data_IF_558149754156
#
_entry.id   IF_558149754156
#
_cell.length_a   1.000
_cell.length_b   1.000
_cell.length_c   1.000
_cell.angle_alpha   90.00
_cell.angle_beta   90.00
_cell.angle_gamma   90.00
#
_symmetry.space_group_name_H-M   'P 1'
#
loop_
_entity.id
_entity.type
_entity.pdbx_description
1 polymer ?
#
# COMPACT_ATOMS: atom_id res chain seq x y z
N UNK A 1 -7.49 29.23 9.47
CA UNK A 1 -8.00 27.98 10.09
C UNK A 1 -8.22 27.24 9.10
N UNK A 2 -8.92 27.76 7.96
CA UNK A 2 -9.47 26.87 6.91
C UNK A 2 -7.98 26.63 5.95
N UNK A 3 -7.02 27.78 5.68
CA UNK A 3 -6.01 27.13 5.33
C UNK A 3 -5.11 26.32 5.83
N UNK A 4 -4.94 26.19 7.04
CA UNK A 4 -4.14 25.64 7.94
C UNK A 4 -5.06 23.66 7.52
N UNK A 5 -6.26 23.64 7.41
CA UNK A 5 -7.10 22.61 7.03
C UNK A 5 -6.49 21.82 5.59
N UNK A 6 -6.56 22.75 5.06
CA UNK A 6 -6.41 22.92 3.59
C UNK A 6 -5.10 22.36 3.38
N UNK A 7 -4.06 22.77 3.66
CA UNK A 7 -2.36 21.89 3.96
C UNK A 7 -2.59 21.01 4.68
N UNK A 8 -3.36 20.42 5.51
CA UNK A 8 -3.33 19.19 6.56
C UNK A 8 -3.88 18.09 5.04
N UNK A 9 -5.36 18.69 4.20
CA UNK A 9 -5.40 17.56 3.06
C UNK A 9 -4.65 17.68 2.31
N UNK A 10 -4.23 18.76 1.91
CA UNK A 10 -3.41 18.13 0.42
C UNK A 10 -2.06 17.17 0.86
N UNK A 11 -1.58 17.49 1.96
CA UNK A 11 -0.13 16.63 2.14
C UNK A 11 -0.93 15.73 2.37
N UNK A 12 -1.76 15.40 3.08
CA UNK A 12 -2.56 13.89 3.39
C UNK A 12 -2.83 13.07 2.17
N UNK A 13 -3.34 13.33 1.63
CA UNK A 13 -3.85 13.15 0.14
C UNK A 13 -3.10 12.81 -0.76
N UNK A 14 -2.09 13.93 -1.23
CA UNK A 14 -1.23 14.02 -2.05
C UNK A 14 -0.09 12.70 -1.67
N UNK A 15 0.17 12.66 -0.41
CA UNK A 15 1.24 11.73 -0.51
C UNK A 15 1.04 10.32 -0.56
N UNK A 16 -0.49 10.11 0.23
CA UNK A 16 -1.39 8.60 0.04
C UNK A 16 -1.42 8.58 -1.66
N UNK A 17 -1.46 9.72 -2.74
CA UNK A 17 -1.59 9.57 -4.18
C UNK A 17 0.11 9.06 -4.63
N UNK A 18 0.84 9.62 -4.39
CA UNK A 18 2.07 9.16 -4.28
C UNK A 18 2.61 7.55 -4.21
N UNK A 19 2.00 7.18 -3.05
CA UNK A 19 2.02 5.83 -2.46
C UNK A 19 1.21 4.72 -3.44
N UNK A 20 0.06 4.88 -3.41
CA UNK A 20 -0.81 3.78 -4.64
C UNK A 20 -0.63 4.13 -5.64
N UNK A 21 0.16 5.42 -6.13
CA UNK A 21 0.32 5.60 -7.56
C UNK A 21 1.37 4.80 -8.36
N UNK A 22 2.35 4.40 -7.27
CA UNK A 22 2.56 3.41 -7.60
C UNK A 22 2.68 2.08 -7.75
N UNK A 23 1.87 1.26 -7.65
CA UNK A 23 1.13 -0.25 -7.69
C UNK A 23 -0.21 -0.16 -8.22
N UNK A 24 -0.80 1.15 -8.55
CA UNK A 24 -2.31 1.16 -8.77
C UNK A 24 -2.64 0.88 -10.17
N UNK A 25 -2.11 0.43 -11.27
CA UNK A 25 -2.24 -0.01 -12.56
C UNK A 25 -1.91 -1.18 -12.85
N UNK A 26 -0.85 -2.07 -12.18
CA UNK A 26 -0.69 -3.40 -11.70
C UNK A 26 -1.70 -3.69 -11.16
N UNK A 27 -1.83 -2.78 -9.70
CA UNK A 27 -3.26 -3.45 -8.88
C UNK A 27 -4.68 -3.45 -9.91
N UNK A 28 -4.86 -2.78 -10.58
CA UNK A 28 -6.17 -2.39 -10.74
C UNK A 28 -6.31 -3.30 -12.19
N UNK A 29 -5.08 -4.14 -12.64
CA UNK A 29 -5.38 -5.18 -13.67
C UNK A 29 -5.54 -6.43 -12.95
N UNK A 30 -5.18 -6.45 -11.25
CA UNK A 30 -4.97 -8.02 -10.49
C UNK A 30 -6.37 -7.82 -9.77
N UNK A 31 -7.02 -6.42 -9.10
CA UNK A 31 -7.71 -6.58 -8.23
C UNK A 31 -9.18 -5.62 -9.04
N UNK A 32 -9.36 -5.70 -10.07
CA UNK A 32 -10.37 -4.88 -10.64
C UNK A 32 -11.47 -5.42 -10.32
N UNK A 33 -11.91 -6.31 -10.58
CA UNK A 33 -13.13 -7.20 -9.34
C UNK A 33 -13.37 -6.62 -7.69
N UNK A 34 -12.04 -6.37 -6.87
CA UNK A 34 -12.69 -5.91 -5.24
C UNK A 34 -12.85 -4.65 -5.37
N UNK A 35 -11.92 -4.22 -6.57
CA UNK A 35 -12.06 -2.09 -6.47
C UNK A 35 -13.91 -2.31 -6.57
N UNK A 36 -14.15 -3.20 -7.89
CA UNK A 36 -15.96 -2.69 -8.16
C UNK A 36 -16.50 -3.46 -7.21
N UNK A 37 -16.27 -4.22 -6.59
CA UNK A 37 -17.04 -4.46 -4.90
C UNK A 37 -16.99 -3.44 -3.91
N UNK A 38 -15.96 -2.61 -4.05
CA UNK A 38 -15.86 -1.67 -3.13
C UNK A 38 -16.82 -0.49 -3.77
N UNK A 39 -16.81 0.14 -4.98
CA UNK A 39 -17.74 0.91 -5.53
C UNK A 39 -18.69 0.14 -5.59
N UNK A 40 -19.10 -0.88 -5.90
CA UNK A 40 -20.49 -0.75 -5.51
C UNK A 40 -21.29 -0.87 -3.93
N UNK A 41 -20.42 -1.50 -3.01
CA UNK A 41 -20.59 -1.00 -1.50
C UNK A 41 -20.65 0.37 -1.10
N UNK A 42 -20.17 1.43 -1.79
CA UNK A 42 -19.90 2.87 -1.55
C UNK A 42 -21.31 2.79 -2.05
N UNK A 43 -21.67 2.81 -3.22
CA UNK A 43 -23.12 3.40 -3.42
C UNK A 43 -24.22 3.01 -2.58
N UNK A 44 -24.41 1.56 -2.37
CA UNK A 44 -24.94 0.78 -1.66
C UNK A 44 -25.20 1.71 -0.26
N UNK A 45 -24.10 1.57 -0.10
CA UNK A 45 -24.38 2.81 1.15
C UNK A 45 -24.26 4.08 1.23
N UNK A 46 -24.57 4.99 -0.29
CA UNK A 46 -24.89 5.98 -0.28
C UNK A 46 -26.39 5.40 -0.45
N UNK A 47 -27.19 4.98 -1.35
CA UNK A 47 -28.40 4.87 -0.90
C UNK A 47 -29.33 3.76 0.24
N UNK A 48 -28.52 3.24 1.06
CA UNK A 48 -28.88 2.95 2.05
C UNK A 48 -29.02 3.89 3.24
N UNK A 49 -27.73 5.08 3.25
CA UNK A 49 -28.15 5.78 3.88
C UNK A 49 -29.25 6.77 3.59
N UNK A 50 -29.41 7.05 2.29
CA UNK A 50 -30.54 8.14 1.73
C UNK A 50 -31.60 7.58 2.38
N UNK A 51 -32.58 6.10 2.05
CA UNK A 51 -33.43 5.45 2.32
C UNK A 51 -33.70 5.33 3.62
N UNK A 52 -32.97 5.54 4.83
CA UNK A 52 -32.75 5.19 6.16
C UNK A 52 -32.49 6.63 6.79
N UNK A 53 -32.10 7.63 6.36
CA UNK A 53 -32.11 8.80 6.93
C UNK A 53 -33.66 9.67 6.50
N UNK A 54 -33.97 9.57 5.09
CA UNK A 54 -35.69 9.36 5.17
C UNK A 54 -36.44 8.67 6.26
N UNK A 55 -36.42 7.55 6.31
CA UNK A 55 -36.55 6.88 7.71
C UNK A 55 -37.11 7.64 8.61
N UNK A 56 -35.60 8.20 9.20
CA UNK A 56 -35.40 8.87 10.28
C UNK A 56 -35.75 10.20 10.38
N UNK A 57 -36.05 10.87 9.35
CA UNK A 57 -35.85 12.02 9.27
C UNK A 57 -35.07 13.15 9.00
N UNK A 58 -33.82 12.52 8.60
CA UNK A 58 -32.79 13.74 8.30
C UNK A 58 -32.64 13.99 7.13
N UNK A 59 -31.99 15.10 6.78
CA UNK A 59 -31.82 15.53 5.72
C UNK A 59 -30.97 14.96 4.78
N UNK A 60 -30.13 15.65 3.13
CA UNK A 60 -29.90 15.13 2.79
C UNK A 60 -28.15 16.01 3.09
N UNK A 61 -28.37 16.87 3.54
CA UNK A 61 -26.82 17.39 4.83
C UNK A 61 -26.79 16.41 5.65
N UNK A 62 -27.47 16.21 6.75
CA UNK A 62 -27.35 15.23 7.22
C UNK A 62 -26.45 13.61 6.71
N UNK A 63 -27.34 13.35 5.60
CA UNK A 63 -27.01 12.31 5.42
C UNK A 63 -25.46 12.18 4.03
N UNK A 64 -25.51 13.48 3.59
CA UNK A 64 -24.29 13.74 3.18
C UNK A 64 -22.86 13.89 4.34
N UNK A 65 -22.92 14.19 5.25
CA UNK A 65 -22.35 14.70 6.05
C UNK A 65 -21.61 13.41 7.18
N UNK A 66 -22.81 12.47 7.45
CA UNK A 66 -22.58 10.85 7.83
C UNK A 66 -22.23 10.12 6.90
N UNK A 67 -22.42 10.09 5.53
CA UNK A 67 -21.45 9.18 4.40
C UNK A 67 -20.11 9.47 4.26
N UNK A 68 -19.85 10.69 4.85
CA UNK A 68 -18.16 11.53 4.55
C UNK A 68 -17.53 11.16 6.07
N UNK A 69 -18.23 11.31 6.96
CA UNK A 69 -17.94 10.90 8.74
C UNK A 69 -17.69 9.56 8.90
N UNK A 70 -18.70 8.02 8.55
CA UNK A 70 -18.52 6.90 8.67
C UNK A 70 -17.40 6.29 7.91
N UNK A 71 -17.05 6.75 6.22
CA UNK A 71 -16.18 6.28 5.57
C UNK A 71 -14.43 7.49 5.80
N UNK A 72 -15.06 8.34 7.23
CA UNK A 72 -13.55 9.22 7.98
C UNK A 72 -13.15 9.62 6.30
N UNK A 73 -13.46 10.17 5.61
CA UNK A 73 -13.00 11.17 4.31
C UNK A 73 -13.05 12.05 4.33
N UNK A 74 -12.20 12.35 3.86
CA UNK A 74 -11.86 13.97 3.58
C UNK A 74 -13.22 14.88 2.17
N UNK A 75 -14.26 13.83 1.79
CA UNK A 75 -15.23 14.29 0.98
C UNK A 75 -16.28 15.16 1.69
N UNK A 76 -15.84 15.52 3.51
CA UNK A 76 -16.36 16.04 3.79
C UNK A 76 -16.54 17.32 3.28
N UNK A 77 -15.32 17.85 2.92
CA UNK A 77 -15.04 19.24 2.00
C UNK A 77 -16.07 19.38 0.44
N UNK A 78 -16.64 17.98 0.17
CA UNK A 78 -17.05 18.16 -0.56
C UNK A 78 -18.48 18.43 -0.59
N UNK A 79 -19.12 17.53 0.50
CA UNK A 79 -20.45 17.39 1.33
C UNK A 79 -20.21 18.90 1.83
N UNK A 80 -19.43 19.80 2.30
CA UNK A 80 -20.02 21.00 2.94
C UNK A 80 -20.13 22.20 1.71
N UNK A 81 -19.12 22.21 0.65
CA UNK A 81 -19.46 22.60 -0.71
C UNK A 81 -20.98 22.56 -1.27
N UNK A 82 -20.96 21.25 -1.56
CA UNK A 82 -22.71 20.85 -2.34
C UNK A 82 -23.37 21.47 -1.28
N UNK A 83 -23.57 21.49 0.43
CA UNK A 83 -24.61 22.17 1.33
C UNK A 83 -24.74 23.27 1.09
N UNK A 84 -23.70 24.31 0.49
CA UNK A 84 -23.55 25.51 0.91
C UNK A 84 -23.64 25.97 2.53
N UNK A 85 -22.23 25.24 2.72
CA UNK A 85 -21.89 25.17 4.33
C UNK A 85 -22.73 24.72 5.31
N UNK A 86 -24.15 23.84 5.51
CA UNK A 86 -24.98 23.56 6.22
C UNK A 86 -24.55 22.88 7.40
N UNK A 87 -24.98 23.79 8.61
CA UNK A 87 -24.48 22.85 9.80
C UNK A 87 -24.81 21.52 10.09
N UNK A 88 -25.52 21.05 9.48
CA UNK A 88 -26.43 19.40 9.31
C UNK A 88 -25.16 18.68 8.83
N UNK A 89 -24.46 19.00 7.98
CA UNK A 89 -23.84 18.33 7.52
C UNK A 89 -21.87 17.99 8.35
N UNK A 90 -21.60 18.97 9.01
CA UNK A 90 -20.61 19.22 9.85
C UNK A 90 -21.59 18.08 11.22
N UNK A 91 -23.06 18.40 11.41
CA UNK A 91 -23.02 17.19 12.33
C UNK A 91 -23.19 16.39 12.39
N UNK A 92 -23.58 16.01 11.08
CA UNK A 92 -23.49 14.65 10.33
C UNK A 92 -21.99 13.55 10.44
N UNK A 93 -21.64 14.61 10.22
CA UNK A 93 -19.67 14.04 9.92
C UNK A 93 -19.28 13.73 11.37
N UNK A 94 -19.41 14.89 12.04
CA UNK A 94 -19.30 14.37 13.33
C UNK A 94 -19.61 13.42 14.58
N UNK A 95 -20.79 13.31 14.31
CA UNK A 95 -21.69 12.27 15.31
C UNK A 95 -20.92 10.72 14.23
N UNK A 96 -21.14 10.70 13.14
CA UNK A 96 -20.38 9.65 12.06
C UNK A 96 -19.05 9.35 12.62
N UNK A 97 -18.18 10.45 12.45
CA UNK A 97 -16.88 9.87 12.30
C UNK A 97 -16.31 8.55 13.13
N UNK A 98 -16.33 8.91 14.36
CA UNK A 98 -16.15 7.77 15.33
C UNK A 98 -16.63 6.88 15.37
N UNK A 99 -18.13 6.57 15.09
CA UNK A 99 -18.66 5.31 14.73
C UNK A 99 -17.57 4.60 13.63
N UNK A 100 -17.38 5.33 12.19
CA UNK A 100 -16.69 4.50 11.65
C UNK A 100 -15.51 4.04 11.93
N UNK A 101 -14.46 4.49 12.87
CA UNK A 101 -13.81 3.93 13.50
C UNK A 101 -13.64 2.77 14.26
N UNK A 102 -14.81 2.44 15.13
CA UNK A 102 -14.92 1.89 15.84
C UNK A 102 -15.43 0.51 15.64
N UNK A 103 -16.46 0.79 14.44
CA UNK A 103 -17.31 -0.13 13.70
C UNK A 103 -16.01 -0.79 12.94
N UNK A 104 -15.30 0.01 12.44
CA UNK A 104 -13.94 -0.61 11.36
C UNK A 104 -13.32 -1.25 12.10
N UNK A 105 -12.73 -0.76 13.31
CA UNK A 105 -11.82 -1.73 14.10
C UNK A 105 -12.38 -2.99 14.78
N UNK A 106 -13.77 -2.95 15.00
CA UNK A 106 -14.23 -4.49 15.22
C UNK A 106 -14.34 -5.15 14.04
N UNK A 107 -14.60 -4.47 12.83
CA UNK A 107 -14.86 -5.66 11.82
C UNK A 107 -13.55 -6.03 11.21
N UNK A 108 -12.52 -5.46 11.24
CA UNK A 108 -11.03 -5.72 10.91
C UNK A 108 -10.25 -7.06 12.17
N UNK A 109 -10.82 -6.73 13.66
CA UNK A 109 -10.78 -7.74 14.41
C UNK A 109 -11.11 -9.03 14.63
N UNK A 110 -12.99 -8.88 13.82
CA UNK A 110 -13.54 -10.27 13.83
C UNK A 110 -12.66 -11.01 12.18
N UNK A 111 -12.19 -10.45 11.04
CA UNK A 111 -12.05 -10.71 9.82
C UNK A 111 -10.49 -11.06 9.90
N UNK A 112 -9.48 -10.38 10.51
CA UNK A 112 -8.26 -10.53 10.17
C UNK A 112 -7.27 -11.48 10.30
N UNK A 113 -7.88 -12.36 11.36
CA UNK A 113 -7.07 -13.44 12.02
C UNK A 113 -8.01 -14.92 11.27
N UNK A 114 -9.02 -14.82 10.83
CA UNK A 114 -9.91 -15.51 9.99
C UNK A 114 -8.79 -16.44 9.12
N UNK A 115 -9.31 -17.66 9.05
CA UNK A 115 -8.46 -18.41 7.46
C UNK A 115 -9.84 -19.43 6.92
N UNK A 116 -9.66 -18.88 5.71
CA UNK A 116 -10.84 -19.63 4.75
C UNK A 116 -9.89 -19.89 3.25
N UNK A 117 -10.83 -20.67 2.57
CA UNK A 117 -9.47 -21.16 1.20
C UNK A 117 -9.24 -19.99 0.28
N UNK A 118 -8.06 -19.51 -0.24
CA UNK A 118 -7.51 -18.14 -0.64
C UNK A 118 -7.00 -18.87 -1.99
N UNK A 119 -7.62 -20.01 -2.78
CA UNK A 119 -7.19 -20.70 -3.74
C UNK A 119 -6.88 -19.83 -5.00
N UNK A 120 -7.39 -18.57 -5.14
CA UNK A 120 -7.19 -17.46 -5.96
C UNK A 120 -6.03 -16.38 -5.68
N UNK A 121 -5.43 -16.61 -4.55
CA UNK A 121 -4.82 -15.37 -3.71
C UNK A 121 -3.14 -16.07 -4.48
N UNK A 122 -2.37 -14.78 -4.12
CA UNK A 122 -1.15 -15.16 -3.83
C UNK A 122 -0.71 -15.78 -2.51
N UNK A 123 0.42 -16.51 -2.68
CA UNK A 123 1.11 -16.82 -1.13
C UNK A 123 1.63 -15.79 -0.59
N UNK A 124 1.41 -15.64 0.90
CA UNK A 124 1.84 -14.21 1.58
C UNK A 124 3.86 -14.38 1.27
N UNK A 125 4.43 -13.49 1.17
CA UNK A 125 5.86 -13.24 1.28
C UNK A 125 6.75 -13.36 2.70
N UNK A 126 5.27 -12.69 3.59
CA UNK A 126 5.23 -12.28 5.37
C UNK A 126 5.13 -13.59 5.97
N UNK A 127 4.29 -14.35 5.31
CA UNK A 127 3.91 -15.92 6.30
C UNK A 127 4.85 -17.03 5.91
N UNK A 128 5.58 -16.85 4.88
CA UNK A 128 6.59 -17.87 4.52
C UNK A 128 8.18 -17.64 5.19
N UNK A 129 8.37 -16.20 5.75
CA UNK A 129 9.63 -16.28 5.94
C UNK A 129 10.73 -16.51 4.86
N UNK A 130 11.62 -15.97 4.68
CA UNK A 130 12.94 -16.28 3.48
C UNK A 130 13.59 -16.53 3.98
N UNK A 131 13.54 -18.55 3.36
CA UNK A 131 14.62 -19.24 4.39
C UNK A 131 16.11 -19.17 2.69
N UNK A 132 16.60 -19.95 3.51
CA UNK A 132 18.19 -19.67 2.63
C UNK A 132 18.69 -21.08 3.56
N UNK A 133 18.84 -21.98 2.61
CA UNK A 133 19.00 -23.37 3.02
C UNK A 133 20.40 -23.75 1.89
N UNK A 134 21.71 -24.22 2.56
CA UNK A 134 22.74 -25.19 1.85
C UNK A 134 22.47 -26.46 1.52
N UNK A 135 22.41 -26.31 0.53
CA UNK A 135 21.91 -27.52 -0.38
C UNK A 135 23.43 -28.58 -1.16
N UNK A 136 23.13 -29.55 -0.61
CA UNK A 136 24.34 -30.65 -1.53
C UNK A 136 23.86 -31.28 -2.93
N UNK A 137 24.64 -31.72 -4.07
CA UNK A 137 24.02 -31.51 -5.64
C UNK A 137 24.15 -33.10 -5.43
N UNK A 138 23.23 -34.33 -5.39
CA UNK A 138 23.71 -35.81 -5.59
C UNK A 138 23.41 -36.05 -7.22
N UNK A 139 22.82 -34.93 -8.30
CA UNK A 139 22.91 -35.20 -9.27
C UNK A 139 22.93 -34.28 -10.49
N UNK A 140 23.51 -34.68 -11.58
CA UNK A 140 24.20 -33.76 -12.38
C UNK A 140 23.23 -33.09 -12.91
N UNK A 141 22.42 -31.99 -12.74
CA UNK A 141 21.54 -30.87 -13.31
C UNK A 141 22.46 -29.90 -13.56
N UNK A 142 21.34 -28.61 -13.97
CA UNK A 142 21.93 -27.06 -14.27
C UNK A 142 21.10 -26.07 -13.19
N UNK A 143 21.29 -24.95 -13.02
CA UNK A 143 20.53 -23.85 -12.38
C UNK A 143 19.51 -23.53 -12.29
N UNK A 144 19.04 -23.28 -14.28
CA UNK A 144 17.90 -23.14 -14.88
C UNK A 144 16.92 -24.18 -14.89
N UNK A 145 17.27 -25.93 -14.63
CA UNK A 145 16.68 -26.67 -14.35
C UNK A 145 15.83 -27.21 -13.20
N UNK A 146 16.31 -26.07 -11.84
CA UNK A 146 15.70 -26.35 -10.44
C UNK A 146 14.76 -26.01 -10.90
N UNK A 147 13.54 -26.66 -9.66
CA UNK A 147 12.46 -25.60 -10.03
C UNK A 147 12.61 -24.06 -9.17
N UNK A 148 11.35 -23.59 -9.63
CA UNK A 148 11.16 -22.41 -9.06
C UNK A 148 12.46 -21.15 -9.38
N UNK A 149 13.64 -21.72 -10.05
CA UNK A 149 14.20 -20.76 -10.22
C UNK A 149 13.99 -19.83 -11.89
N UNK A 150 13.62 -19.95 -12.82
CA UNK A 150 13.08 -19.54 -13.81
C UNK A 150 12.32 -18.51 -13.95
N UNK A 151 10.81 -19.00 -12.53
CA UNK A 151 9.88 -18.32 -12.18
C UNK A 151 10.51 -16.92 -11.46
N UNK A 152 11.70 -16.87 -10.51
CA UNK A 152 11.79 -16.13 -9.43
C UNK A 152 11.18 -16.13 -8.38
N UNK A 153 11.21 -17.63 -7.69
CA UNK A 153 10.99 -18.48 -6.75
C UNK A 153 11.45 -18.30 -5.67
N UNK A 154 12.90 -18.62 -6.38
CA UNK A 154 14.06 -19.49 -5.95
C UNK A 154 15.47 -18.34 -6.45
N UNK A 155 15.91 -18.05 -5.75
CA UNK A 155 17.32 -17.86 -5.96
C UNK A 155 18.58 -18.04 -5.43
N UNK A 156 19.65 -18.64 -6.48
CA UNK A 156 20.82 -19.71 -5.80
C UNK A 156 21.50 -18.13 -5.63
N UNK A 157 22.56 -18.05 -4.79
CA UNK A 157 23.63 -17.37 -4.67
C UNK A 157 24.99 -17.53 -4.09
N UNK A 158 25.43 -18.67 -3.95
CA UNK A 158 27.06 -19.48 -3.79
C UNK A 158 26.69 -20.53 -4.81
N UNK A 159 27.77 -20.96 -4.72
CA UNK A 159 28.32 -22.47 -5.50
C UNK A 159 29.46 -22.53 -5.05
N UNK A 160 29.32 -23.71 -3.94
CA UNK A 160 30.69 -24.40 -3.48
C UNK A 160 31.37 -25.60 -4.53
N UNK A 161 32.82 -25.77 -4.75
CA UNK A 161 33.28 -26.57 -5.51
C UNK A 161 34.46 -26.82 -5.18
N UNK A 162 34.85 -28.71 -5.19
CA UNK A 162 36.23 -28.24 -4.44
C UNK A 162 37.12 -27.42 -3.43
N UNK A 163 36.03 -26.78 -2.95
CA UNK A 163 36.96 -26.28 -2.07
C UNK A 163 36.34 -24.54 -2.37
N UNK A 164 36.44 -24.37 -3.43
CA UNK A 164 36.59 -22.74 -4.15
C UNK A 164 35.11 -22.31 -3.93
N UNK A 165 34.74 -21.43 -3.46
CA UNK A 165 33.41 -20.56 -2.88
C UNK A 165 33.18 -19.46 -4.09
N UNK A 166 32.57 -19.88 -5.07
CA UNK A 166 32.05 -18.70 -5.91
C UNK A 166 30.72 -18.10 -6.29
N UNK A 167 30.56 -16.63 -6.99
CA UNK A 167 28.69 -16.89 -7.30
C UNK A 167 28.54 -17.86 -7.93
N UNK A 168 26.95 -18.05 -7.90
CA UNK A 168 26.39 -18.94 -8.65
C UNK A 168 25.76 -18.52 -10.05
N UNK A 169 25.87 -18.84 -10.90
CA UNK A 169 25.51 -18.15 -12.36
C UNK A 169 24.62 -18.73 -12.94
N UNK A 170 23.08 -18.34 -13.50
CA UNK A 170 21.83 -19.00 -14.53
C UNK A 170 22.87 -20.03 -15.01
N UNK A 171 24.15 -20.31 -15.81
CA UNK A 171 24.32 -20.69 -16.97
C UNK A 171 25.61 -21.87 -16.18
N UNK A 172 25.82 -22.15 -14.96
CA UNK A 172 26.17 -22.89 -13.92
C UNK A 172 25.63 -24.36 -14.08
N UNK A 173 26.57 -25.22 -15.10
CA UNK A 173 26.55 -27.26 -14.33
C UNK A 173 26.67 -27.12 -13.19
N UNK A 174 25.84 -28.01 -12.68
CA UNK A 174 25.85 -28.49 -11.45
C UNK A 174 26.28 -30.09 -11.26
N UNK A 175 27.13 -30.12 -10.50
CA UNK A 175 27.97 -31.69 -10.25
C UNK A 175 28.25 -32.32 -9.06
N UNK A 176 27.84 -33.52 -8.92
CA UNK A 176 27.99 -34.17 -7.58
C UNK A 176 28.44 -33.66 -6.73
N UNK A 177 28.15 -33.42 -5.24
CA UNK A 177 29.17 -32.61 -4.59
C UNK A 177 29.00 -31.29 -4.15
N UNK A 178 28.66 -30.86 -5.66
CA UNK A 178 28.25 -29.33 -5.47
C UNK A 178 27.49 -28.73 -4.01
N UNK A 179 28.21 -27.57 -3.41
CA UNK A 179 26.86 -27.00 -2.53
C UNK A 179 26.95 -25.93 -3.11
N UNK A 180 25.26 -25.88 -2.73
CA UNK A 180 24.48 -24.43 -3.28
C UNK A 180 23.49 -24.40 -2.40
N UNK A 181 23.74 -22.32 -1.97
CA UNK A 181 22.97 -21.99 -1.37
C UNK A 181 21.55 -21.49 -2.24
N UNK A 182 20.40 -21.86 -1.88
CA UNK A 182 19.44 -21.41 -2.47
C UNK A 182 18.42 -20.83 -1.18
N UNK A 183 17.63 -19.99 -1.61
CA UNK A 183 16.97 -18.85 -1.08
C UNK A 183 15.49 -18.55 -1.57
N UNK A 184 14.34 -18.72 -0.98
CA UNK A 184 13.16 -18.39 -1.23
C UNK A 184 12.07 -18.56 -0.18
N UNK A 185 10.77 -18.86 -0.43
CA UNK A 185 9.66 -19.22 0.81
C UNK A 185 10.20 -20.58 0.74
N UNK A 186 9.69 -21.26 1.75
CA UNK A 186 10.01 -22.64 1.92
C UNK A 186 9.62 -23.81 1.42
N UNK A 187 8.29 -23.81 0.71
CA UNK A 187 7.62 -24.40 0.36
C UNK A 187 8.69 -24.33 -1.61
N UNK A 188 8.82 -23.88 -2.17
CA UNK A 188 9.83 -23.47 -2.76
C UNK A 188 11.11 -23.87 -2.84
N UNK A 189 11.76 -23.54 -1.56
CA UNK A 189 13.17 -23.80 -1.18
C UNK A 189 13.06 -25.88 -1.15
N UNK A 190 11.83 -26.05 -0.10
CA UNK A 190 11.90 -27.52 -0.03
C UNK A 190 11.93 -28.45 -1.54
N UNK A 191 11.33 -27.81 -2.42
CA UNK A 191 10.83 -28.46 -3.67
C UNK A 191 12.42 -28.70 -4.71
N UNK A 192 12.89 -27.02 -4.88
CA UNK A 192 14.10 -27.18 -4.67
C UNK A 192 15.45 -27.91 -4.39
N UNK A 193 15.40 -28.42 -3.20
CA UNK A 193 16.75 -29.06 -2.30
C UNK A 193 15.91 -30.63 -2.96
N UNK A 194 14.59 -31.23 -2.85
CA UNK A 194 14.45 -32.23 -3.75
C UNK A 194 15.02 -32.60 -4.90
N UNK A 195 14.58 -31.92 -5.61
CA UNK A 195 15.15 -31.92 -6.64
C UNK A 195 16.81 -31.90 -6.96
N UNK A 196 17.77 -31.02 -6.60
CA UNK A 196 18.66 -31.22 -5.94
C UNK A 196 19.86 -32.25 -5.79
N UNK A 197 19.09 -32.39 -4.37
CA UNK A 197 19.84 -33.68 -3.28
C UNK A 197 19.29 -33.30 -2.26
N UNK A 198 20.37 -32.94 -0.71
CA UNK A 198 20.21 -32.70 0.15
C UNK A 198 20.47 -31.95 0.80
N UNK A 199 20.12 -31.49 2.06
CA UNK A 199 20.51 -30.31 2.87
C UNK A 199 21.71 -30.56 3.53
N UNK A 200 22.78 -29.60 3.18
CA UNK A 200 23.87 -29.96 3.66
C UNK A 200 23.90 -29.64 5.30
N UNK A 201 24.71 -30.25 6.15
CA UNK A 201 25.02 -30.27 7.60
C UNK A 201 26.06 -28.51 7.35
N UNK A 202 27.05 -28.42 6.44
CA UNK A 202 27.54 -27.46 6.35
C UNK A 202 26.99 -26.08 5.78
N UNK A 203 26.61 -25.13 6.72
CA UNK A 203 25.87 -23.80 6.46
C UNK A 203 26.95 -22.76 5.41
N UNK A 204 27.21 -22.62 4.67
CA UNK A 204 27.50 -21.75 3.19
C UNK A 204 27.70 -20.25 3.65
N UNK A 205 26.43 -19.45 4.15
CA UNK A 205 26.62 -18.18 5.56
C UNK A 205 27.96 -17.95 6.25
N UNK A 206 28.25 -18.83 6.22
CA UNK A 206 28.96 -18.65 7.50
C UNK A 206 30.56 -18.65 7.06
N UNK A 207 30.82 -18.62 5.64
CA UNK A 207 32.11 -18.65 4.94
C UNK A 207 32.37 -17.72 4.84
N UNK A 208 32.95 -16.25 5.19
CA UNK A 208 33.17 -15.04 4.69
C UNK A 208 34.42 -14.64 4.12
N UNK A 209 35.49 -15.83 3.71
CA UNK A 209 36.78 -15.29 2.86
C UNK A 209 36.86 -14.64 1.83
N UNK A 210 36.09 -15.06 0.65
CA UNK A 210 36.08 -14.45 -0.76
C UNK A 210 35.28 -13.86 -0.71
N UNK A 211 33.77 -14.19 -0.59
CA UNK A 211 32.28 -13.07 -0.91
C UNK A 211 32.04 -12.52 0.69
N UNK A 212 31.84 -11.50 0.23
CA UNK A 212 30.96 -11.01 1.62
C UNK A 212 29.61 -10.60 1.15
N UNK A 213 28.48 -10.39 2.29
CA UNK A 213 27.10 -10.21 1.90
C UNK A 213 26.91 -9.01 2.93
N UNK A 214 26.84 -7.90 2.38
CA UNK A 214 26.66 -6.38 3.15
C UNK A 214 24.71 -6.30 2.28
N UNK A 215 24.21 -5.27 3.36
CA UNK A 215 23.18 -4.78 3.29
C UNK A 215 23.36 -3.42 2.81
N UNK A 216 22.75 -2.99 1.76
CA UNK A 216 23.34 -1.56 0.80
C UNK A 216 21.95 -0.78 1.30
N UNK A 217 21.89 0.65 1.49
CA UNK A 217 20.65 1.06 1.39
C UNK A 217 20.65 1.80 0.03
N UNK A 218 19.57 1.41 -0.43
CA UNK A 218 19.32 2.12 -2.06
C UNK A 218 19.18 3.99 -2.23
N UNK A 219 20.04 4.73 -2.10
CA UNK A 219 19.74 5.95 -1.81
C UNK A 219 20.23 6.95 -2.99
N UNK A 220 20.98 5.64 -4.33
CA UNK A 220 21.51 6.56 -5.50
C UNK A 220 20.48 6.71 -6.58
N UNK A 221 19.86 7.99 -6.99
CA UNK A 221 19.01 8.42 -7.61
C UNK A 221 18.74 7.70 -8.85
N UNK A 222 20.04 7.18 -9.69
CA UNK A 222 19.58 6.50 -10.91
C UNK A 222 19.38 4.82 -10.80
N UNK A 223 19.13 4.61 -9.54
CA UNK A 223 18.10 3.16 -9.36
C UNK A 223 16.98 3.21 -9.11
N UNK A 224 16.58 4.37 -8.54
CA UNK A 224 15.34 4.95 -8.43
C UNK A 224 13.93 4.74 -8.82
N UNK A 225 13.41 3.77 -9.14
CA UNK A 225 12.14 4.36 -9.68
C UNK A 225 12.31 2.58 -11.32
N UNK A 226 13.60 2.20 -11.33
CA UNK A 226 14.14 1.04 -11.82
C UNK A 226 13.83 -0.23 -11.24
N UNK A 227 13.51 -1.54 -12.09
CA UNK A 227 13.42 -2.72 -11.96
C UNK A 227 14.67 -3.27 -11.79
N UNK A 228 14.82 -4.36 -11.25
CA UNK A 228 16.18 -5.06 -10.21
C UNK A 228 16.37 -5.13 -11.32
N UNK A 229 16.17 -6.04 -12.23
CA UNK A 229 16.27 -6.89 -13.80
C UNK A 229 17.10 -5.82 -14.91
N UNK A 230 16.41 -4.81 -14.82
CA UNK A 230 17.19 -3.54 -15.78
C UNK A 230 18.45 -2.90 -14.63
N UNK A 231 19.04 -3.25 -13.91
CA UNK A 231 20.03 -3.26 -13.44
C UNK A 231 21.13 -3.80 -13.36
N UNK A 232 22.59 -3.78 -14.10
CA UNK A 232 23.65 -4.57 -14.64
C UNK A 232 24.52 -4.57 -12.69
N UNK A 233 23.67 -5.29 -11.71
CA UNK A 233 24.82 -5.05 -10.70
C UNK A 233 26.02 -5.97 -10.64
N UNK A 234 25.66 -7.05 -11.68
CA UNK A 234 26.69 -8.34 -11.98
C UNK A 234 27.87 -7.68 -12.66
N UNK A 235 27.31 -6.89 -13.57
CA UNK A 235 28.94 -6.28 -14.80
C UNK A 235 29.00 -5.52 -13.18
N UNK A 236 28.60 -4.24 -12.86
CA UNK A 236 29.37 -3.25 -12.24
C UNK A 236 30.23 -3.74 -10.98
N UNK A 237 29.62 -5.01 -10.38
CA UNK A 237 29.93 -4.91 -8.69
C UNK A 237 30.38 -6.65 -8.99
N UNK A 238 30.50 -7.81 -9.64
CA UNK A 238 30.77 -8.80 -9.71
C UNK A 238 29.85 -9.48 -8.65
N UNK A 239 28.41 -8.61 -8.86
CA UNK A 239 27.50 -9.41 -7.19
C UNK A 239 26.70 -9.96 -7.62
N UNK A 240 25.65 -10.33 -7.01
CA UNK A 240 24.43 -10.54 -6.97
C UNK A 240 23.11 -10.07 -5.68
N UNK A 241 22.47 -9.48 -5.81
CA UNK A 241 20.81 -9.33 -5.00
C UNK A 241 20.34 -10.42 -4.58
N UNK A 242 20.28 -11.06 -3.62
CA UNK A 242 19.36 -12.20 -2.90
C UNK A 242 18.60 -11.89 -2.50
N UNK A 243 18.14 -10.86 -1.86
CA UNK A 243 16.96 -10.14 -0.42
C UNK A 243 17.13 -8.88 -1.09
N UNK A 244 15.66 -7.96 -1.11
CA UNK A 244 15.30 -6.44 -0.90
C UNK A 244 14.28 -6.06 0.15
N UNK A 245 15.08 -5.26 1.53
CA UNK A 245 14.09 -5.13 2.33
C UNK A 245 13.47 -4.09 2.45
N UNK A 246 12.16 -3.43 2.32
CA UNK A 246 11.49 -2.20 2.58
C UNK A 246 10.74 -2.45 3.89
N UNK A 247 10.64 -1.02 4.38
CA UNK A 247 10.93 -0.99 6.02
C UNK A 247 10.76 -2.34 7.07
N UNK A 248 9.31 -3.28 7.07
CA UNK A 248 10.22 -4.68 7.75
C UNK A 248 9.61 -5.88 6.63
N UNK A 249 8.90 -5.45 5.80
CA UNK A 249 9.13 -6.42 4.60
C UNK A 249 10.19 -6.89 3.91
N UNK A 250 10.73 -8.05 4.27
CA UNK A 250 12.08 -9.19 3.28
C UNK A 250 11.54 -9.29 2.32
N UNK A 251 12.01 -9.19 1.20
CA UNK A 251 11.24 -9.26 -0.23
C UNK A 251 12.82 -10.44 -0.66
N UNK A 252 11.84 -11.74 -1.43
CA UNK A 252 13.06 -12.09 -2.51
C UNK A 252 13.58 -11.52 -3.75
N UNK A 253 14.62 -11.29 -4.04
CA UNK A 253 15.50 -10.27 -4.78
C UNK A 253 14.79 -10.45 -6.62
N UNK A 254 13.39 -10.56 -7.37
CA UNK A 254 13.08 -10.71 -8.11
C UNK A 254 13.80 -9.39 -9.23
N UNK A 255 13.42 -10.01 -10.25
CA UNK A 255 13.97 -8.96 -11.72
C UNK A 255 12.90 -8.15 -11.85
N UNK A 256 11.39 -8.20 -11.18
CA UNK A 256 10.42 -7.14 -11.63
C UNK A 256 10.22 -6.63 -10.16
N UNK A 257 11.11 -6.64 -9.68
CA UNK A 257 10.71 -5.55 -8.11
C UNK A 257 11.52 -3.69 -8.98
N UNK A 258 10.92 -3.20 -8.53
CA UNK A 258 11.06 -1.50 -8.27
C UNK A 258 11.83 -1.22 -7.67
N UNK A 259 12.69 -0.68 -7.27
CA UNK A 259 13.90 -0.08 -6.33
C UNK A 259 13.03 1.03 -6.12
N UNK A 260 12.85 1.41 -4.67
CA UNK A 260 12.01 2.24 -4.10
C UNK A 260 13.83 3.35 -2.84
N UNK A 261 13.46 4.63 -2.48
CA UNK A 261 14.81 5.22 -2.02
C UNK A 261 14.39 4.50 -0.22
N UNK A 262 15.77 4.25 0.16
CA UNK A 262 15.64 3.70 1.59
C UNK A 262 15.59 1.67 1.44
N UNK A 263 15.32 1.33 0.34
CA UNK A 263 15.16 -0.41 0.00
C UNK A 263 16.35 -0.39 0.54
N UNK A 264 16.90 -1.69 1.29
CA UNK A 264 17.73 -2.53 1.78
C UNK A 264 18.07 -3.61 0.87
N UNK A 265 19.28 -3.10 0.35
CA UNK A 265 19.48 -4.67 -0.73
C UNK A 265 20.57 -5.57 0.25
N UNK A 266 20.13 -7.06 0.12
CA UNK A 266 21.58 -7.96 0.79
C UNK A 266 22.00 -8.24 -0.88
N UNK A 267 23.21 -7.68 -1.10
CA UNK A 267 24.18 -8.01 -2.08
C UNK A 267 25.02 -9.00 -1.62
N UNK A 268 25.26 -9.98 -2.27
CA UNK A 268 26.37 -10.98 -2.28
C UNK A 268 27.87 -10.43 -3.30
N UNK A 269 28.59 -9.83 -2.68
CA UNK A 269 29.87 -9.51 -3.82
C UNK A 269 31.58 -10.11 -3.35
N UNK A 270 32.50 -10.42 -4.21
CA UNK A 270 33.67 -10.36 -4.13
C UNK A 270 33.90 -9.34 -2.35
N UNK A 271 34.62 -9.70 -1.66
CA UNK A 271 35.26 -8.76 -0.41
C UNK A 271 36.03 -7.37 -0.89
N UNK A 272 36.72 -7.19 -2.52
CA UNK A 272 37.41 -6.42 -2.86
C UNK A 272 36.37 -5.60 -3.66
N UNK A 273 35.09 -5.89 -4.11
CA UNK A 273 34.43 -5.28 -4.72
C UNK A 273 33.15 -4.50 -3.64
N UNK A 274 33.07 -4.22 -2.62
CA UNK A 274 32.48 -4.06 -1.31
C UNK A 274 31.76 -2.34 -1.84
N UNK A 275 32.91 -1.42 -1.60
CA UNK A 275 33.01 -0.58 -2.32
C UNK A 275 32.03 -0.09 -3.52
N UNK A 276 32.36 -1.16 -4.78
CA UNK A 276 32.01 -0.75 -5.74
C UNK A 276 30.35 -0.83 -5.52
N UNK A 277 30.12 -2.10 -4.76
CA UNK A 277 28.47 -2.19 -4.53
C UNK A 277 27.35 -0.43 -3.44
N UNK A 278 28.95 -0.34 -2.81
CA UNK A 278 28.08 1.21 -1.88
C UNK A 278 28.00 2.00 -2.70
N UNK A 279 29.32 2.24 -3.87
CA UNK A 279 29.10 2.99 -5.04
C UNK A 279 27.56 3.19 -5.71
N UNK A 280 27.52 1.92 -6.37
CA UNK A 280 26.26 1.79 -6.83
C UNK A 280 25.13 1.62 -6.37
N UNK A 281 24.73 1.01 -5.04
CA UNK A 281 23.68 1.07 -4.41
C UNK A 281 23.38 3.08 -3.75
N UNK A 282 24.52 3.85 -3.51
CA UNK A 282 24.43 5.04 -2.95
C UNK A 282 24.67 5.01 -1.40
N UNK A 283 24.53 3.58 -0.58
CA UNK A 283 24.60 3.31 1.07
C UNK A 283 24.46 4.50 2.06
N UNK A 284 23.96 5.52 1.66
CA UNK A 284 23.65 6.84 2.36
C UNK A 284 22.48 6.84 3.10
N UNK A 285 22.14 6.74 4.41
CA UNK A 285 21.05 6.93 5.24
C UNK A 285 20.70 8.37 5.28
N UNK A 286 21.68 9.01 5.19
CA UNK A 286 21.51 10.52 4.88
C UNK A 286 20.62 11.03 4.30
N UNK A 287 21.22 10.46 2.63
CA UNK A 287 20.77 10.97 1.06
C UNK A 287 19.37 10.37 1.26
N UNK A 288 18.84 9.17 1.72
CA UNK A 288 17.51 9.10 1.89
C UNK A 288 16.79 9.45 3.12
N UNK A 289 16.99 10.35 4.05
CA UNK A 289 16.33 11.43 4.46
C UNK A 289 16.25 12.34 3.75
N UNK A 290 16.35 12.95 3.17
CA UNK A 290 16.30 14.37 2.31
C UNK A 290 15.25 14.37 1.73
N UNK A 291 14.69 15.08 1.32
CA UNK A 291 12.97 15.00 0.98
C UNK A 291 13.23 16.58 -0.01
N UNK A 292 12.96 16.04 -0.95
CA UNK A 292 13.10 16.81 -2.28
C UNK A 292 11.81 17.92 -2.48
N UNK A 293 12.12 19.01 -1.58
CA UNK A 293 11.23 19.93 -1.54
C UNK A 293 10.67 20.53 -2.80
N UNK A 294 11.05 20.80 -3.57
CA UNK A 294 10.93 21.38 -5.23
C UNK A 294 9.71 20.32 -5.81
N UNK A 295 10.38 18.95 -5.67
CA UNK A 295 9.29 17.43 -5.94
C UNK A 295 8.10 17.88 -5.29
N UNK A 296 7.80 17.32 -3.69
CA UNK A 296 6.78 17.73 -3.03
C UNK A 296 5.98 19.04 -3.57
N UNK A 297 6.41 20.36 -3.14
CA UNK A 297 6.06 21.59 -3.25
C UNK A 297 5.22 21.50 -4.68
N UNK A 298 5.67 21.41 -5.61
CA UNK A 298 5.40 21.38 -6.81
C UNK A 298 4.32 20.38 -7.70
N UNK A 299 4.69 18.92 -7.13
CA UNK A 299 3.42 17.79 -7.16
C UNK A 299 1.86 18.20 -6.23
N UNK A 300 2.15 18.69 -5.48
CA UNK A 300 1.35 19.59 -4.72
C UNK A 300 -0.06 20.58 -4.83
N UNK A 301 0.98 21.46 -5.63
CA UNK A 301 0.45 22.57 -6.22
C UNK A 301 0.29 21.95 -7.45
N UNK A 302 0.36 21.51 -8.21
CA UNK A 302 -0.39 20.54 -9.74
C UNK A 302 -1.53 19.89 -9.25
N UNK A 303 -1.52 19.08 -8.00
CA UNK A 303 -2.90 18.47 -7.72
C UNK A 303 -3.58 20.04 -7.01
N UNK A 304 -3.58 20.73 -6.54
CA UNK A 304 -4.38 21.83 -6.12
C UNK A 304 -4.66 22.88 -7.30
N UNK A 305 -3.94 22.81 -8.32
CA UNK A 305 -4.65 23.20 -9.94
C UNK A 305 -5.49 22.63 -10.35
N UNK A 306 -5.31 20.71 -10.41
CA UNK A 306 -6.05 19.95 -10.63
C UNK A 306 -7.31 19.83 -10.46
N UNK A 307 -6.81 20.01 -8.88
CA UNK A 307 -8.30 20.14 -7.99
C UNK A 307 -9.40 21.15 -8.04
N UNK A 308 -9.14 22.68 -8.83
CA UNK A 308 -9.33 23.47 -8.74
C UNK A 308 -10.46 23.63 -10.69
N UNK A 309 -10.27 22.79 -11.24
CA UNK A 309 -10.87 22.26 -12.43
C UNK A 309 -11.93 22.31 -12.21
N UNK A 310 -12.77 23.02 -12.99
CA UNK A 310 -14.58 23.51 -12.83
C UNK A 310 -14.36 22.57 -14.28
N UNK A 311 -15.44 21.37 -14.46
CA UNK A 311 -15.86 20.94 -15.41
C UNK A 311 -17.33 21.01 -15.43
N UNK A 312 -17.94 21.76 -15.86
CA UNK A 312 -19.05 21.94 -16.83
C UNK A 312 -19.47 20.93 -16.98
N UNK A 313 -20.91 20.10 -16.57
CA UNK A 313 -21.27 18.84 -16.57
C UNK A 313 -22.62 18.94 -17.20
N UNK A 314 -23.62 18.42 -18.23
CA UNK A 314 -24.61 18.67 -18.71
C UNK A 314 -25.65 18.74 -17.42
N UNK A 315 -26.78 20.11 -17.83
CA UNK A 315 -27.77 20.28 -17.10
C UNK A 315 -27.62 21.61 -15.49
N UNK A 316 -26.26 21.89 -16.01
CA UNK A 316 -25.76 23.00 -15.56
C UNK A 316 -25.29 22.90 -14.16
N UNK A 317 -24.43 21.23 -13.59
CA UNK A 317 -24.15 20.85 -12.88
C UNK A 317 -22.60 21.20 -13.17
N UNK A 318 -21.66 21.84 -12.02
CA UNK A 318 -20.12 22.11 -12.07
C UNK A 318 -19.91 21.25 -10.99
N UNK A 319 -19.07 20.43 -11.57
CA UNK A 319 -18.04 19.01 -10.62
C UNK A 319 -16.70 19.71 -10.80
N UNK A 320 -16.15 19.54 -9.57
CA UNK A 320 -15.10 20.24 -9.10
C UNK A 320 -14.30 18.69 -8.21
N UNK A 321 -12.77 18.76 -8.13
CA UNK A 321 -12.64 17.68 -7.78
C UNK A 321 -11.78 18.21 -5.87
N UNK A 322 -11.93 19.25 -5.92
CA UNK A 322 -11.90 19.88 -4.63
C UNK A 322 -10.27 19.72 -4.06
N UNK A 323 -10.06 20.31 -3.24
CA UNK A 323 -8.84 20.11 -1.95
C UNK A 323 -8.20 18.82 -1.45
N UNK A 324 -9.14 17.86 -2.07
CA UNK A 324 -9.01 16.39 -1.44
C UNK A 324 -8.41 15.67 -2.53
N UNK A 325 -9.50 15.68 -4.00
CA UNK A 325 -9.12 14.81 -5.27
C UNK A 325 -7.92 14.99 -5.72
N UNK A 326 -8.09 16.20 -6.34
CA UNK A 326 -6.77 16.79 -7.21
C UNK A 326 -5.44 16.84 -6.62
N UNK A 327 -5.45 16.77 -5.32
CA UNK A 327 -3.98 16.32 -5.13
C UNK A 327 -3.82 14.85 -5.01
N UNK A 328 -4.85 13.85 -4.79
CA UNK A 328 -5.09 12.73 -4.59
C UNK A 328 -4.35 12.40 -5.89
N UNK A 329 -5.28 12.68 -6.82
CA UNK A 329 -5.61 11.89 -8.38
C UNK A 329 -3.75 12.40 -9.03
N UNK A 330 -3.36 13.55 -9.03
CA UNK A 330 -1.93 14.29 -9.39
C UNK A 330 -0.81 13.37 -8.61
N UNK A 331 -1.23 13.01 -7.18
CA UNK A 331 -0.33 12.18 -6.29
C UNK A 331 -0.35 10.57 -7.29
N UNK A 332 -1.45 10.16 -7.36
CA UNK A 332 -1.45 8.93 -8.67
C UNK A 332 -0.65 8.70 -9.78
N UNK A 333 -0.52 9.60 -10.63
CA UNK A 333 -0.28 10.00 -11.79
C UNK A 333 0.88 10.22 -11.43
N UNK A 334 1.88 11.37 -10.54
CA UNK A 334 2.96 11.41 -10.43
C UNK A 334 3.79 10.42 -9.92
N UNK A 335 3.20 9.36 -8.85
CA UNK A 335 3.57 7.71 -8.23
C UNK A 335 3.72 6.79 -9.49
N UNK A 336 2.95 6.84 -10.30
CA UNK A 336 2.95 5.88 -11.29
C UNK A 336 4.06 5.95 -12.19
N UNK A 337 4.57 7.81 -12.71
CA UNK A 337 5.22 7.77 -13.48
C UNK A 337 6.53 7.83 -13.00
N UNK A 338 6.59 7.53 -11.78
CA UNK A 338 8.01 7.73 -10.57
C UNK A 338 9.04 8.66 -11.59
N UNK A 339 8.94 9.68 -12.03
CA UNK A 339 10.35 10.56 -12.63
C UNK A 339 9.95 11.28 -13.57
N UNK A 340 9.88 12.55 -13.71
CA UNK A 340 10.20 13.43 -14.83
C UNK A 340 11.29 13.96 -14.99
N UNK A 341 12.29 13.85 -15.85
CA UNK A 341 13.62 14.21 -16.02
C UNK A 341 14.46 14.32 -14.84
N UNK A 342 14.75 15.61 -14.26
CA UNK A 342 15.44 15.90 -12.75
C UNK A 342 14.58 15.31 -11.89
N UNK A 343 13.34 15.44 -12.03
CA UNK A 343 12.24 15.89 -11.20
C UNK A 343 12.02 14.27 -10.43
N UNK A 344 11.86 13.76 -9.02
CA UNK A 344 11.60 12.73 -8.91
C UNK A 344 10.14 12.61 -7.72
N UNK A 345 8.72 11.83 -8.11
CA UNK A 345 8.27 12.06 -7.44
C UNK A 345 7.95 11.17 -6.32
N UNK A 346 8.97 10.03 -6.19
CA UNK A 346 8.84 9.25 -5.26
C UNK A 346 9.63 9.78 -3.94
N UNK A 347 8.30 9.71 -2.58
CA UNK A 347 9.02 9.66 -1.10
C UNK A 347 9.83 8.44 -0.79
N UNK A 348 10.52 8.50 -0.13
CA UNK A 348 11.07 7.21 0.64
C UNK A 348 9.64 6.67 2.25
N UNK A 349 9.81 5.78 2.05
CA UNK A 349 8.73 5.06 2.81
C UNK A 349 8.29 5.51 3.96
N UNK A 350 9.30 5.99 4.70
CA UNK A 350 8.93 6.36 6.33
C UNK A 350 9.04 7.88 5.95
N UNK A 351 9.08 9.20 5.15
CA UNK A 351 8.95 9.98 5.27
C UNK A 351 7.84 10.21 4.62
N UNK A 352 6.92 9.21 3.56
CA UNK A 352 5.90 9.23 3.32
C UNK A 352 4.87 9.37 4.13
N UNK A 353 4.91 8.13 5.18
CA UNK A 353 4.46 7.65 6.38
C UNK A 353 4.05 8.79 7.03
N UNK A 354 5.39 9.71 7.58
CA UNK A 354 5.81 11.09 8.64
C UNK A 354 4.49 12.00 8.16
N UNK A 355 5.04 12.58 6.79
CA UNK A 355 4.02 13.51 6.29
C UNK A 355 2.45 12.98 6.05
N UNK A 356 2.14 12.23 5.44
CA UNK A 356 0.63 11.31 5.80
C UNK A 356 0.42 11.49 6.98
N UNK A 357 0.89 11.53 8.23
CA UNK A 357 0.62 11.11 9.55
C UNK A 357 0.32 12.42 9.74
N UNK A 358 1.06 13.57 9.85
CA UNK A 358 0.99 15.12 10.18
C UNK A 358 0.03 15.75 9.11
N UNK A 359 -0.36 15.42 7.32
CA UNK A 359 -1.26 16.10 7.01
C UNK A 359 -2.83 14.80 7.83
N UNK A 360 -2.45 14.16 8.37
CA UNK A 360 -3.97 14.02 8.59
C UNK A 360 -4.35 14.18 10.44
N UNK A 361 -3.31 14.35 10.88
CA UNK A 361 -3.39 15.19 12.41
C UNK A 361 -3.68 16.67 12.32
N UNK A 362 -3.03 17.13 11.29
CA UNK A 362 -3.82 18.99 11.27
C UNK A 362 -5.34 18.79 10.60
N UNK A 363 -5.28 17.75 9.41
CA UNK A 363 -6.69 17.97 9.34
C UNK A 363 -7.56 17.53 10.71
N UNK A 364 -7.45 16.56 11.17
CA UNK A 364 -8.74 16.06 12.20
C UNK A 364 -8.36 17.11 13.00
N UNK A 365 -7.93 17.67 13.76
CA UNK A 365 -7.75 18.60 14.92
C UNK A 365 -8.14 20.08 14.36
N UNK A 366 -8.12 20.50 13.26
CA UNK A 366 -9.20 21.57 12.56
C UNK A 366 -10.23 20.92 11.83
N UNK A 367 -11.09 19.80 11.60
CA UNK A 367 -12.14 19.43 11.65
C UNK A 367 -12.69 19.32 12.78
N UNK A 368 -11.98 19.02 13.80
CA UNK A 368 -12.95 18.37 15.21
C UNK A 368 -12.90 19.77 15.88
N UNK A 369 -12.13 20.71 15.69
CA UNK A 369 -12.77 21.73 17.08
C UNK A 369 -13.62 22.70 15.76
N UNK A 370 -13.77 22.21 14.70
CA UNK A 370 -15.17 22.83 14.31
C UNK A 370 -16.25 22.21 14.52
N UNK A 371 -16.23 20.78 14.70
CA UNK A 371 -17.49 20.38 14.28
C UNK A 371 -17.43 20.11 16.15
N UNK A 372 -16.84 20.47 17.19
CA UNK A 372 -17.16 19.88 18.77
C UNK A 372 -18.36 20.67 19.13
N UNK A 373 -18.65 21.95 18.89
CA UNK A 373 -19.56 22.20 19.47
C UNK A 373 -20.91 21.57 19.16
N UNK A 374 -21.16 21.53 17.71
CA UNK A 374 -22.19 20.72 17.33
C UNK A 374 -22.64 19.37 17.78
N UNK A 375 -21.35 18.47 17.77
CA UNK A 375 -21.14 17.54 18.46
C UNK A 375 -22.15 17.34 19.97
N UNK A 376 -21.22 18.18 21.17
CA UNK A 376 -21.77 18.34 22.41
C UNK A 376 -23.31 18.77 22.24
N UNK A 377 -23.98 19.44 21.43
CA UNK A 377 -25.12 19.87 21.51
C UNK A 377 -26.31 19.21 20.72
N UNK A 378 -25.95 17.77 19.85
CA UNK A 378 -26.70 16.90 19.31
C UNK A 378 -26.60 15.58 19.06
N UNK A 379 -25.24 15.14 20.23
CA UNK A 379 -25.05 13.84 20.27
C UNK A 379 -25.65 12.96 20.90
N UNK A 380 -26.38 13.42 22.06
CA UNK A 380 -27.83 12.72 22.85
C UNK A 380 -29.12 12.93 22.26
N UNK A 381 -29.13 13.75 21.56
CA UNK A 381 -30.27 13.64 20.59
C UNK A 381 -31.18 13.11 19.81
N UNK A 382 -32.24 12.82 18.98
CA UNK A 382 -33.05 12.03 18.81
C UNK A 382 -32.30 11.88 17.25
N UNK A 383 -32.30 12.78 16.70
CA UNK A 383 -31.39 13.23 15.47
C UNK A 383 -29.98 12.46 16.07
N UNK A 384 -29.34 13.14 16.44
CA UNK A 384 -27.95 12.28 16.88
C UNK A 384 -27.60 10.99 17.16
N UNK A 385 -28.80 10.82 17.78
CA UNK A 385 -28.84 8.97 18.03
C UNK A 385 -29.25 8.37 16.84
N UNK A 386 -30.25 9.35 15.81
CA UNK A 386 -30.68 8.44 14.25
C UNK A 386 -29.08 8.35 13.54
N UNK A 387 -28.25 9.31 13.20
CA UNK A 387 -27.31 9.41 12.78
C UNK A 387 -26.15 8.42 13.00
N UNK A 388 -26.07 8.05 14.75
CA UNK A 388 -25.01 6.86 14.89
C UNK A 388 -25.90 5.70 14.56
N UNK A 389 -27.50 5.42 14.46
CA UNK A 389 -27.67 4.04 14.43
C UNK A 389 -27.49 3.78 12.57
N UNK A 390 -27.59 4.83 12.04
CA UNK A 390 -27.69 5.30 10.36
C UNK A 390 -26.09 4.62 9.77
N UNK A 391 -25.19 5.58 10.60
CA UNK A 391 -23.77 5.23 10.33
C UNK A 391 -23.50 3.47 10.68
N UNK A 392 -23.67 3.16 11.06
CA UNK A 392 -23.11 1.89 12.04
C UNK A 392 -23.96 0.88 11.21
N UNK A 393 -24.64 1.13 10.90
CA UNK A 393 -25.85 0.20 10.06
C UNK A 393 -25.36 0.19 8.46
N UNK A 394 -25.19 1.07 7.88
CA UNK A 394 -24.47 1.43 6.38
C UNK A 394 -23.13 1.23 6.02
N UNK A 395 -22.19 1.17 7.66
CA UNK A 395 -20.85 0.66 7.29
C UNK A 395 -20.81 -0.75 7.76
N UNK A 396 -22.13 -1.70 7.97
CA UNK A 396 -21.46 -2.78 8.46
C UNK A 396 -22.12 -3.40 7.29
N UNK A 397 -23.11 -2.88 6.61
CA UNK A 397 -23.86 -3.60 5.14
C UNK A 397 -22.72 -3.00 3.86
N UNK A 398 -21.68 -1.85 4.16
CA UNK A 398 -21.00 -1.55 2.74
C UNK A 398 -19.59 -2.62 2.74
N UNK A 399 -19.34 -2.93 4.56
CA UNK A 399 -18.28 -3.63 4.62
C UNK A 399 -18.24 -5.12 4.07
N UNK A 400 -19.43 -5.39 4.64
CA UNK A 400 -19.98 -6.85 4.50
C UNK A 400 -19.57 -7.08 2.39
N UNK A 401 -20.32 -6.42 2.46
CA UNK A 401 -20.07 -6.70 0.49
C UNK A 401 -18.43 -6.84 0.05
N UNK A 402 -17.81 -5.80 0.28
CA UNK A 402 -16.30 -6.08 0.15
C UNK A 402 -15.93 -7.18 0.58
N UNK A 403 -16.38 -7.66 1.75
CA UNK A 403 -15.65 -8.92 2.60
C UNK A 403 -16.61 -10.22 1.89
N UNK A 404 -17.66 -10.32 1.58
CA UNK A 404 -18.63 -11.05 0.49
C UNK A 404 -17.68 -11.11 -0.71
N UNK A 405 -17.48 -10.39 -1.12
CA UNK A 405 -16.70 -10.17 -2.60
C UNK A 405 -15.60 -10.83 -2.39
N UNK A 406 -14.57 -10.58 -1.62
CA UNK A 406 -13.65 -11.15 -1.65
C UNK A 406 -13.09 -12.93 -0.98
N UNK A 407 -14.29 -13.18 -0.56
CA UNK A 407 -14.70 -14.33 -0.39
C UNK A 407 -14.61 -14.98 -1.64
N UNK A 408 -16.12 -14.56 -1.93
CA UNK A 408 -16.55 -14.84 -3.27
C UNK A 408 -15.63 -15.21 -4.18
N UNK A 409 -14.68 -14.56 -4.26
CA UNK A 409 -13.07 -14.33 -5.04
C UNK A 409 -12.11 -15.45 -4.69
N UNK A 410 -12.36 -16.22 -4.13
CA UNK A 410 -11.15 -17.03 -2.87
C UNK A 410 -10.03 -16.29 -3.18
N UNK A 411 -10.05 -15.26 -2.54
CA UNK A 411 -9.26 -14.58 -1.88
C UNK A 411 -8.62 -14.37 -0.41
N UNK A 412 -7.60 -14.29 -0.17
CA UNK A 412 -7.34 -14.18 1.62
C UNK A 412 -7.98 -13.23 2.50
N UNK A 413 -7.86 -14.02 3.97
CA UNK A 413 -8.78 -12.89 4.74
C UNK A 413 -8.12 -11.72 5.07
N UNK A 414 -6.63 -11.95 4.79
CA UNK A 414 -5.94 -10.64 5.20
C UNK A 414 -6.39 -9.38 4.00
N UNK A 415 -6.14 -10.18 2.93
CA UNK A 415 -6.36 -9.21 1.71
C UNK A 415 -7.85 -8.50 1.92
N UNK A 416 -8.83 -9.12 2.37
CA UNK A 416 -10.30 -9.12 2.53
C UNK A 416 -10.39 -8.08 3.91
N UNK A 417 -9.59 -8.31 4.71
CA UNK A 417 -8.72 -6.86 5.98
C UNK A 417 -8.58 -5.78 5.26
N UNK A 418 -7.47 -5.87 4.22
CA UNK A 418 -6.51 -4.41 3.59
C UNK A 418 -8.00 -3.65 2.93
N UNK A 419 -8.38 -4.94 1.82
CA UNK A 419 -9.65 -3.80 1.02
C UNK A 419 -10.59 -3.21 1.70
N UNK A 420 -11.03 -3.65 2.81
CA UNK A 420 -12.18 -3.63 4.37
C UNK A 420 -11.32 -2.39 4.44
N UNK A 421 -10.19 -1.85 5.24
CA UNK A 421 -9.65 -0.94 5.55
C UNK A 421 -9.02 0.67 4.56
N UNK A 422 -9.30 -0.01 3.19
CA UNK A 422 -8.86 0.85 2.31
C UNK A 422 -10.39 1.41 1.67
N UNK A 423 -11.24 0.40 1.86
CA UNK A 423 -13.15 0.80 1.90
C UNK A 423 -13.27 1.93 2.53
N UNK A 424 -12.88 1.61 4.09
CA UNK A 424 -12.99 3.02 4.62
C UNK A 424 -12.17 4.28 4.80
N UNK A 425 -11.16 3.88 4.67
CA UNK A 425 -10.41 4.45 4.25
C UNK A 425 -9.63 5.38 5.47
N UNK A 426 -9.57 4.73 6.50
CA UNK A 426 -8.72 5.47 7.94
C UNK A 426 -7.68 4.28 8.12
N UNK A 427 -6.52 5.33 8.34
CA UNK A 427 -4.97 4.62 8.31
C UNK A 427 -4.85 4.19 9.80
N UNK A 428 -5.75 4.51 10.44
CA UNK A 428 -5.52 3.56 12.24
C UNK A 428 -6.06 2.37 12.23
N UNK A 429 -7.03 1.92 11.18
CA UNK A 429 -7.67 0.69 10.92
C UNK A 429 -6.88 -0.16 10.25
N UNK A 430 -5.97 0.27 9.22
CA UNK A 430 -4.70 -0.12 8.45
C UNK A 430 -3.46 -0.45 9.37
N UNK A 431 -3.35 0.28 10.32
CA UNK A 431 -2.31 -0.01 11.32
C UNK A 431 -2.94 -1.12 12.32
N UNK A 432 -3.87 -0.76 12.38
CA UNK A 432 -4.39 -1.71 13.97
C UNK A 432 -4.97 -3.28 12.86
N UNK A 433 -4.93 -3.25 11.55
CA UNK A 433 -5.09 -4.60 10.78
C UNK A 433 -3.41 -5.38 10.76
N UNK A 434 -2.67 -4.46 10.26
CA UNK A 434 -1.41 -4.59 10.63
C UNK A 434 -0.83 -5.28 11.66
N UNK A 435 -0.93 -4.57 12.69
CA UNK A 435 -0.32 -5.31 14.63
C UNK A 435 -1.13 -6.57 14.76
N UNK A 436 -2.25 -6.90 13.69
CA UNK A 436 -2.67 -7.92 14.44
C UNK A 436 -2.14 -9.50 13.26
N UNK A 437 -1.78 -8.94 12.34
CA UNK A 437 -0.99 -9.77 11.15
C UNK A 437 -0.25 -9.29 10.20
N UNK A 438 1.22 -9.33 10.18
CA UNK A 438 1.98 -8.58 8.94
C UNK A 438 1.60 -9.51 8.20
N UNK A 439 1.34 -8.70 7.04
CA UNK A 439 0.71 -9.39 5.84
C UNK A 439 0.63 -8.13 4.35
N UNK A 440 1.69 -8.55 3.57
CA UNK A 440 2.02 -7.44 2.39
C UNK A 440 0.18 -7.17 1.90
N UNK A 441 -0.15 -8.38 2.04
CA UNK A 441 -1.81 -8.25 1.10
C UNK A 441 -2.94 -7.60 1.44
N UNK A 442 -2.46 -7.04 3.22
CA UNK A 442 -3.30 -5.95 3.94
C UNK A 442 -3.15 -4.43 2.64
N UNK A 443 -1.52 -4.28 2.78
CA UNK A 443 -1.29 -3.42 2.66
C UNK A 443 -1.65 -2.69 0.86
N UNK A 444 -1.36 -3.76 0.24
CA UNK A 444 -1.74 -3.78 -1.24
C UNK A 444 -3.70 -3.71 -1.41
N UNK A 445 -3.88 -4.46 -0.99
CA UNK A 445 -5.28 -4.14 -0.93
C UNK A 445 -5.62 -2.80 -0.49
N UNK A 446 -5.40 -2.33 0.71
CA UNK A 446 -6.18 -1.35 1.37
C UNK A 446 -5.34 0.05 -0.08
N UNK A 447 -4.45 0.34 -0.52
CA UNK A 447 -3.85 1.02 -1.36
C UNK A 447 -4.80 1.13 -2.36
N UNK A 448 -5.06 -0.05 -3.23
CA UNK A 448 -6.16 -0.06 -4.41
C UNK A 448 -7.27 0.36 -3.98
N UNK A 449 -8.18 -0.06 -2.80
CA UNK A 449 -9.25 0.51 -2.68
C UNK A 449 -9.38 1.83 -1.91
N UNK A 450 -8.19 2.98 -0.90
CA UNK A 450 -8.41 3.62 -0.73
C UNK A 450 -8.32 4.43 -2.00
N UNK A 451 -7.30 4.48 -2.51
CA UNK A 451 -7.35 5.58 -3.77
C UNK A 451 -8.73 5.59 -4.61
N UNK A 452 -9.03 4.44 -5.03
CA UNK A 452 -10.57 4.59 -5.87
C UNK A 452 -11.52 5.05 -5.16
N UNK A 453 -11.78 4.69 -4.02
CA UNK A 453 -12.90 4.82 -3.12
C UNK A 453 -12.80 6.15 -2.36
N UNK A 454 -11.68 7.11 -2.57
CA UNK A 454 -12.02 8.37 -2.16
C UNK A 454 -12.45 9.08 -3.22
N UNK A 455 -11.59 8.97 -4.20
CA UNK A 455 -12.60 9.84 -5.78
C UNK A 455 -14.35 9.44 -5.53
N UNK A 456 -14.91 7.97 -5.69
CA UNK A 456 -15.82 7.34 -5.62
C UNK A 456 -16.73 8.24 -4.59
N UNK A 457 -16.10 8.01 -3.35
CA UNK A 457 -16.75 9.14 -1.98
C UNK A 457 -17.01 10.42 -2.11
N UNK A 458 -16.10 11.27 -3.11
CA UNK A 458 -16.34 12.77 -3.25
C UNK A 458 -17.67 12.45 -4.50
N UNK A 459 -17.56 11.89 -5.40
CA UNK A 459 -18.88 11.95 -6.64
C UNK A 459 -19.86 11.80 -5.99
N UNK A 460 -19.82 10.61 -5.03
CA UNK A 460 -21.58 10.00 -4.16
C UNK A 460 -22.17 11.09 -2.93
N UNK A 461 -21.11 11.59 -2.70
CA UNK A 461 -21.50 12.88 -1.47
C UNK A 461 -22.10 13.97 -2.35
N UNK A 462 -21.78 14.21 -3.41
CA UNK A 462 -22.56 15.44 -4.19
C UNK A 462 -23.72 14.77 -4.73
N UNK A 463 -24.23 13.41 -5.41
CA UNK A 463 -25.27 12.60 -5.74
C UNK A 463 -26.12 12.68 -4.35
N UNK A 464 -25.51 12.69 -3.51
CA UNK A 464 -26.52 12.47 -2.19
C UNK A 464 -27.16 14.09 -1.65
N UNK A 465 -26.28 14.63 -2.07
CA UNK A 465 -27.04 16.35 -1.93
C UNK A 465 -28.06 16.60 -2.50
N UNK A 466 -27.80 16.39 -3.95
CA UNK A 466 -28.82 16.18 -5.23
C UNK A 466 -29.90 15.85 -5.20
N UNK A 467 -30.14 14.40 -4.31
CA UNK A 467 -31.39 13.36 -4.35
C UNK A 467 -32.55 13.89 -2.78
#
# INVERSE_FOLDING_TARGET
RDRIKGLGVVLFCYTVGLAAGSTFLSDLKRQWGLMLAGVVGLAVMAAAGLGLGRLFGLTPAHVAGLYAGVLTSPAIDAASMATHGAADTLVGYALSYPVGVVVGLIMVAIIAKRCWPASKDNTSMAEAGLTAVSTVVDRETSIRQTPGFNDDQVRMSYLLRDGEMRLATPDDDLHVGDQVLVVGNPDDVNRAVEHLGHVSERTLTNERNELDFRRFVVSNPALVGRTLGSIDVRGRTSGKVTRVRRGDLDMLARSDIVLQPGDRVLCVVPAHRLSDAADLFGDSEARVSQVDALSLGLGAALGLLLGALMVALPRGLQFELGTAAGPLVMGMILGSIHRTGPLRWQLPHATNAILRQLGLMIFLACVGLASGPAFLSQAVSGTGLAVIAVSAVTLVLGGAIVIAAAWCMKLSAQRATGAFAGFVGQPAILSYANSLVNDERIESAYGALFALGTVVKILLVQVIVLV
#
